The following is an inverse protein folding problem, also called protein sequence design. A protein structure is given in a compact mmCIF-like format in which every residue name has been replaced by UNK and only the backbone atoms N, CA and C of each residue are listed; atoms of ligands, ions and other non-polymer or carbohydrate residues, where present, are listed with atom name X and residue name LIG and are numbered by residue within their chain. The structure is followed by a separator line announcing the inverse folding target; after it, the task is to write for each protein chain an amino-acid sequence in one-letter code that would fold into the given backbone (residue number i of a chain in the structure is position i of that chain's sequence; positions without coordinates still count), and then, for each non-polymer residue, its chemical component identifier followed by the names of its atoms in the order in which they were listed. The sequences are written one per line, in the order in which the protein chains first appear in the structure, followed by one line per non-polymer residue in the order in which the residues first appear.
data_IF_353651579664
#
_entry.id   IF_353651579664
#
_cell.length_a   1.000
_cell.length_b   1.000
_cell.length_c   1.000
_cell.angle_alpha   90.00
_cell.angle_beta   90.00
_cell.angle_gamma   90.00
#
_symmetry.space_group_name_H-M   'P 1'
#
loop_
_entity.id
_entity.type
_entity.pdbx_description
1 polymer ?
#
# COMPACT_ATOMS: atom_id res chain seq x y z
N UNK A 1 73.38 -62.97 -31.21
CA UNK A 1 72.52 -61.46 -31.61
C UNK A 1 71.34 -61.05 -30.71
N UNK A 2 71.98 -60.65 -29.74
CA UNK A 2 72.23 -59.65 -27.95
C UNK A 2 71.68 -58.51 -28.11
N UNK A 3 70.55 -57.55 -28.45
CA UNK A 3 70.57 -56.67 -28.37
C UNK A 3 71.54 -55.72 -26.96
N UNK A 4 72.35 -54.95 -27.22
CA UNK A 4 72.61 -54.33 -25.52
C UNK A 4 71.49 -53.50 -25.22
N UNK A 5 71.32 -53.83 -23.80
CA UNK A 5 70.75 -52.90 -22.68
C UNK A 5 69.96 -51.62 -22.69
N UNK A 6 69.14 -50.90 -23.50
CA UNK A 6 69.33 -49.36 -23.25
C UNK A 6 69.32 -48.87 -21.82
N UNK A 7 70.50 -48.06 -21.95
CA UNK A 7 69.95 -47.12 -20.18
C UNK A 7 69.08 -46.44 -20.55
N UNK A 8 68.09 -46.23 -19.61
CA UNK A 8 67.36 -45.40 -19.59
C UNK A 8 68.03 -44.13 -19.12
N UNK A 9 67.78 -42.58 -19.55
CA UNK A 9 68.27 -41.56 -19.33
C UNK A 9 68.05 -41.31 -17.94
N UNK A 10 68.85 -40.57 -17.56
CA UNK A 10 68.94 -39.88 -15.83
C UNK A 10 67.46 -38.94 -15.87
N UNK A 11 66.40 -39.43 -14.91
CA UNK A 11 65.44 -38.46 -14.57
C UNK A 11 65.65 -37.34 -14.11
N UNK A 12 66.00 -36.03 -14.79
CA UNK A 12 66.52 -34.68 -14.69
C UNK A 12 65.46 -34.20 -13.54
N UNK A 13 65.70 -33.63 -12.53
CA UNK A 13 64.93 -33.17 -11.68
C UNK A 13 64.50 -31.76 -12.35
N UNK A 14 63.52 -31.20 -13.20
CA UNK A 14 62.94 -30.26 -14.03
C UNK A 14 62.22 -29.70 -12.88
N UNK A 15 62.19 -28.17 -12.39
CA UNK A 15 61.36 -27.26 -12.09
C UNK A 15 60.54 -27.38 -12.61
N UNK A 16 59.06 -28.07 -12.47
CA UNK A 16 57.87 -27.82 -13.01
C UNK A 16 57.55 -26.22 -12.17
N UNK A 17 57.00 -24.99 -13.45
CA UNK A 17 56.73 -23.81 -12.73
C UNK A 17 55.32 -23.90 -13.44
N UNK A 18 54.63 -23.72 -11.91
CA UNK A 18 52.64 -23.28 -12.15
C UNK A 18 52.20 -21.89 -12.08
N UNK A 19 52.05 -21.69 -13.07
CA UNK A 19 51.46 -20.23 -13.29
C UNK A 19 50.28 -20.91 -12.94
N UNK A 20 49.53 -19.75 -11.81
CA UNK A 20 48.04 -19.61 -11.42
C UNK A 20 47.29 -18.27 -12.24
N UNK A 21 46.23 -17.79 -12.98
CA UNK A 21 45.59 -16.68 -13.47
C UNK A 21 44.69 -16.74 -13.19
N UNK A 22 44.35 -15.97 -11.92
CA UNK A 22 42.66 -15.85 -11.46
C UNK A 22 41.74 -14.44 -11.93
N UNK A 23 40.53 -15.41 -12.36
CA UNK A 23 39.34 -14.59 -12.71
C UNK A 23 39.02 -13.53 -11.17
N UNK A 24 39.11 -12.09 -12.25
CA UNK A 24 38.39 -11.24 -11.29
C UNK A 24 36.84 -11.63 -10.71
N UNK A 25 36.69 -11.65 -9.51
CA UNK A 25 35.30 -11.45 -9.02
C UNK A 25 34.83 -10.32 -8.40
N UNK A 26 33.06 -9.96 -8.45
CA UNK A 26 32.68 -9.24 -8.18
C UNK A 26 31.92 -9.66 -6.53
N UNK A 27 30.97 -8.70 -6.18
CA UNK A 27 30.87 -9.08 -4.75
C UNK A 27 29.34 -9.77 -4.73
N UNK A 28 28.97 -10.76 -4.43
CA UNK A 28 28.14 -11.90 -4.45
C UNK A 28 26.42 -10.70 -4.35
N UNK A 29 26.04 -10.99 -4.82
CA UNK A 29 24.40 -10.60 -4.80
C UNK A 29 23.59 -11.19 -4.66
N UNK A 30 23.56 -12.85 -4.29
CA UNK A 30 22.11 -13.58 -4.05
C UNK A 30 21.75 -13.69 -2.88
N UNK A 31 22.87 -13.33 -1.65
CA UNK A 31 22.35 -13.81 -0.23
C UNK A 31 21.83 -12.95 0.53
N UNK A 32 21.04 -11.91 -0.26
CA UNK A 32 20.45 -10.70 0.44
C UNK A 32 19.41 -9.83 -0.12
N UNK A 33 18.67 -10.89 -1.61
CA UNK A 33 17.59 -10.31 -2.33
C UNK A 33 16.10 -10.17 -1.39
N UNK A 34 15.40 -9.41 -1.62
CA UNK A 34 14.14 -8.89 -0.89
C UNK A 34 13.52 -10.21 -2.07
N UNK A 35 12.54 -10.62 -1.56
CA UNK A 35 11.55 -11.39 -2.17
C UNK A 35 10.89 -10.87 -3.16
N UNK A 36 10.62 -9.84 -3.70
CA UNK A 36 10.08 -8.90 -4.52
C UNK A 36 11.35 -9.05 -5.59
N UNK A 37 12.29 -8.50 -5.22
CA UNK A 37 13.25 -8.49 -6.37
C UNK A 37 14.06 -9.90 -6.94
N UNK A 38 13.77 -10.38 -7.91
CA UNK A 38 14.19 -10.85 -8.72
C UNK A 38 15.57 -10.70 -10.17
N UNK A 39 16.33 -11.70 -10.03
CA UNK A 39 17.75 -11.20 -11.21
C UNK A 39 17.56 -12.37 -11.77
N UNK A 40 18.11 -12.02 -12.80
CA UNK A 40 19.17 -13.22 -13.94
C UNK A 40 20.16 -13.06 -14.52
N UNK A 41 21.07 -13.70 -14.03
CA UNK A 41 22.65 -13.75 -14.08
C UNK A 41 23.23 -14.56 -15.47
N UNK A 42 24.25 -13.44 -16.61
CA UNK A 42 24.79 -14.13 -17.89
C UNK A 42 26.46 -14.20 -17.10
N UNK A 43 27.02 -15.21 -16.87
CA UNK A 43 28.50 -15.64 -16.22
C UNK A 43 29.36 -16.34 -17.08
N UNK A 44 29.79 -15.53 -18.29
CA UNK A 44 30.65 -16.47 -19.07
C UNK A 44 32.31 -16.96 -18.63
N UNK A 45 32.91 -16.12 -17.43
CA UNK A 45 34.01 -16.18 -17.03
C UNK A 45 33.57 -17.18 -15.65
N UNK A 46 32.71 -17.51 -14.81
CA UNK A 46 32.36 -17.94 -13.63
C UNK A 46 31.31 -17.25 -13.23
N UNK A 47 30.90 -17.08 -11.76
CA UNK A 47 29.65 -16.92 -11.26
C UNK A 47 30.01 -15.11 -10.48
N UNK A 48 29.69 -14.32 -11.23
CA UNK A 48 30.13 -13.03 -10.31
C UNK A 48 31.07 -12.65 -10.93
N UNK A 49 31.85 -13.29 -12.29
CA UNK A 49 33.48 -12.72 -12.86
C UNK A 49 33.05 -11.46 -13.68
N UNK A 50 34.06 -11.17 -13.89
CA UNK A 50 35.00 -10.35 -15.25
C UNK A 50 33.96 -10.18 -16.38
N UNK A 51 33.27 -9.27 -16.53
CA UNK A 51 31.75 -9.48 -17.64
C UNK A 51 30.47 -10.30 -17.66
N UNK A 52 30.57 -10.52 -15.90
CA UNK A 52 28.95 -10.95 -15.83
C UNK A 52 28.14 -9.71 -15.52
N UNK A 53 26.56 -9.88 -16.38
CA UNK A 53 25.71 -9.28 -16.56
C UNK A 53 24.66 -9.49 -15.32
N UNK A 54 24.33 -8.98 -14.51
CA UNK A 54 23.06 -9.01 -14.11
C UNK A 54 21.74 -8.63 -14.09
N UNK A 55 20.62 -8.58 -14.75
CA UNK A 55 19.22 -7.95 -14.94
C UNK A 55 18.38 -8.13 -13.61
N UNK A 56 17.52 -6.97 -13.29
CA UNK A 56 16.86 -7.05 -12.58
C UNK A 56 15.83 -6.80 -12.77
N UNK A 57 14.73 -7.44 -11.72
CA UNK A 57 13.45 -7.73 -12.21
C UNK A 57 12.47 -7.48 -10.79
N UNK A 58 11.16 -6.30 -10.50
CA UNK A 58 10.81 -6.30 -9.59
C UNK A 58 8.88 -7.07 -9.67
N UNK A 59 8.93 -7.86 -8.96
CA UNK A 59 8.08 -8.64 -9.10
C UNK A 59 6.70 -7.55 -8.45
N UNK A 60 5.23 -8.05 -8.59
CA UNK A 60 4.03 -7.93 -8.02
C UNK A 60 3.50 -6.23 -8.74
N UNK A 61 4.08 -6.05 -9.69
CA UNK A 61 3.81 -4.41 -10.37
C UNK A 61 4.31 -3.20 -9.60
N UNK A 62 5.40 -3.52 -8.99
CA UNK A 62 6.39 -2.85 -8.24
C UNK A 62 7.39 -1.95 -9.49
N UNK A 63 8.01 -0.87 -9.09
CA UNK A 63 8.85 -0.47 -9.78
C UNK A 63 10.33 0.00 -9.70
N UNK A 64 11.58 -0.88 -10.58
CA UNK A 64 12.47 -0.94 -10.18
C UNK A 64 12.97 0.52 -10.09
N UNK A 65 13.74 0.74 -8.62
CA UNK A 65 14.47 2.05 -8.48
C UNK A 65 15.77 1.34 -8.55
N UNK A 66 16.60 2.69 -9.63
CA UNK A 66 18.26 2.27 -9.76
C UNK A 66 18.48 1.41 -11.29
N UNK A 67 19.23 1.27 -11.74
CA UNK A 67 19.73 0.04 -12.88
C UNK A 67 19.44 -1.14 -12.91
N UNK A 68 18.70 -1.29 -13.68
CA UNK A 68 18.01 -2.65 -14.49
C UNK A 68 19.13 -3.83 -15.00
N UNK A 69 20.50 -3.46 -15.02
CA UNK A 69 21.38 -4.00 -15.35
C UNK A 69 22.66 -3.86 -14.74
N UNK A 70 23.44 -4.61 -13.79
CA UNK A 70 24.73 -4.58 -13.34
C UNK A 70 25.79 -5.63 -13.99
N UNK A 71 26.74 -4.73 -14.21
CA UNK A 71 27.71 -5.26 -14.71
C UNK A 71 29.18 -5.68 -14.02
N UNK A 72 29.77 -6.46 -14.13
CA UNK A 72 31.00 -6.59 -12.89
C UNK A 72 32.24 -6.35 -14.11
N UNK A 73 32.92 -5.03 -13.56
CA UNK A 73 34.27 -4.50 -13.75
C UNK A 73 35.54 -5.26 -13.88
N UNK A 74 36.47 -4.68 -14.20
CA UNK A 74 37.54 -5.80 -14.33
C UNK A 74 38.06 -5.41 -12.82
N UNK A 75 38.37 -4.04 -12.33
CA UNK A 75 38.75 -3.90 -10.47
C UNK A 75 38.10 -4.55 -9.87
N UNK A 76 36.76 -5.92 -9.92
CA UNK A 76 36.28 -6.70 -9.15
C UNK A 76 35.02 -5.95 -8.77
N UNK A 77 34.55 -4.63 -8.80
CA UNK A 77 33.19 -4.23 -8.03
C UNK A 77 32.28 -3.93 -9.69
N UNK A 78 30.78 -3.74 -8.95
CA UNK A 78 30.27 -3.43 -9.87
C UNK A 78 29.77 -2.33 -10.73
N UNK A 79 29.55 -1.99 -11.60
CA UNK A 79 29.44 -0.86 -12.32
C UNK A 79 28.17 0.17 -11.67
N UNK A 80 27.27 -0.56 -10.93
CA UNK A 80 26.31 0.50 -9.84
C UNK A 80 25.72 -0.14 -8.86
N UNK A 81 24.98 0.16 -7.87
CA UNK A 81 24.70 -0.33 -6.69
C UNK A 81 22.86 -1.00 -7.41
N UNK A 82 22.87 -2.22 -6.17
CA UNK A 82 21.88 -2.59 -6.27
C UNK A 82 20.51 -2.28 -6.22
N UNK A 83 19.81 -2.16 -7.24
CA UNK A 83 18.33 -1.74 -7.50
C UNK A 83 17.64 -2.18 -6.12
N UNK A 84 16.67 -1.29 -6.00
CA UNK A 84 15.42 -1.84 -5.04
C UNK A 84 14.28 -1.82 -5.65
N UNK A 85 13.18 -2.02 -5.28
CA UNK A 85 11.84 -2.41 -5.63
C UNK A 85 11.24 -1.44 -5.26
N UNK A 86 10.22 -0.16 -5.47
CA UNK A 86 9.49 0.79 -5.16
C UNK A 86 8.25 0.66 -5.13
N UNK A 87 7.31 -0.09 -4.46
CA UNK A 87 5.99 0.12 -4.35
C UNK A 87 5.24 1.09 -5.05
N UNK A 88 4.14 1.72 -5.88
CA UNK A 88 3.30 3.25 -6.36
C UNK A 88 2.77 2.95 -4.75
N UNK A 89 3.50 4.11 -4.62
CA UNK A 89 2.56 4.74 -3.32
C UNK A 89 1.54 4.95 -3.79
N UNK A 90 0.24 4.42 -3.47
CA UNK A 90 -0.78 5.41 -3.45
C UNK A 90 -1.00 6.31 -2.54
N UNK A 91 -0.32 7.23 -3.20
CA UNK A 91 -0.69 8.76 -2.67
C UNK A 91 -1.62 9.15 -1.98
N UNK A 92 -1.49 8.65 -0.75
CA UNK A 92 -3.13 8.72 -0.33
C UNK A 92 -3.33 10.30 0.62
N UNK A 93 -2.16 10.95 0.08
CA UNK A 93 -2.07 12.23 0.38
C UNK A 93 -2.59 13.31 -0.54
N UNK A 94 -3.23 13.01 -1.59
CA UNK A 94 -4.66 13.96 -1.90
C UNK A 94 -5.86 13.45 -1.98
N UNK A 95 -6.00 12.38 -1.11
CA UNK A 95 -7.22 12.12 -0.62
C UNK A 95 -7.65 13.32 0.95
N UNK A 96 -6.36 13.44 1.48
CA UNK A 96 -7.08 14.79 2.57
C UNK A 96 -7.25 16.43 2.16
N UNK A 97 -7.31 16.46 0.67
CA UNK A 97 -7.91 17.77 -0.38
C UNK A 97 -9.13 17.28 -0.44
N UNK A 98 -9.63 16.55 -0.41
CA UNK A 98 -10.85 16.22 -0.70
C UNK A 98 -11.62 16.27 0.43
N UNK A 99 -11.23 16.99 1.65
CA UNK A 99 -12.28 17.35 2.83
C UNK A 99 -12.53 18.39 2.57
N UNK A 100 -13.01 18.93 1.47
CA UNK A 100 -13.38 20.23 1.29
C UNK A 100 -14.92 20.26 0.23
N UNK A 101 -15.44 19.22 0.86
CA UNK A 101 -17.39 18.83 0.02
C UNK A 101 -17.90 17.87 0.57
N UNK A 102 -17.82 17.09 1.38
CA UNK A 102 -18.87 16.23 1.91
C UNK A 102 -19.35 16.30 3.43
N UNK A 103 -19.61 16.97 4.42
CA UNK A 103 -19.07 17.40 5.15
C UNK A 103 -19.98 18.73 6.30
N UNK A 104 -21.01 19.50 5.62
CA UNK A 104 -21.97 21.07 5.93
C UNK A 104 -23.08 20.60 5.59
N UNK A 105 -23.89 19.35 5.29
CA UNK A 105 -25.19 19.06 5.19
C UNK A 105 -25.96 18.92 6.29
N UNK A 106 -25.39 17.99 7.45
CA UNK A 106 -26.14 17.51 8.71
C UNK A 106 -26.53 18.72 9.40
N UNK A 107 -25.68 19.40 9.49
CA UNK A 107 -26.34 20.94 10.72
C UNK A 107 -27.51 21.43 10.01
N UNK A 108 -27.55 21.81 9.01
CA UNK A 108 -28.76 22.91 8.28
C UNK A 108 -29.79 21.60 8.24
N UNK A 109 -29.34 20.85 7.99
CA UNK A 109 -31.04 19.60 7.32
C UNK A 109 -31.23 19.93 8.38
N UNK A 110 -31.06 19.71 9.58
CA UNK A 110 -31.13 19.25 10.86
C UNK A 110 -31.88 20.25 11.86
N UNK A 111 -31.40 21.68 11.57
CA UNK A 111 -32.13 22.50 11.93
C UNK A 111 -33.35 23.09 11.07
N UNK A 112 -33.29 22.88 9.98
CA UNK A 112 -34.48 23.09 9.06
C UNK A 112 -35.97 22.04 9.17
N UNK A 113 -35.43 20.70 9.31
CA UNK A 113 -36.52 19.56 9.38
C UNK A 113 -36.66 19.84 11.22
N UNK A 114 -35.84 20.13 11.92
CA UNK A 114 -36.36 20.23 13.28
C UNK A 114 -36.79 21.42 13.57
N UNK A 115 -36.73 22.44 13.35
CA UNK A 115 -37.17 24.30 13.39
C UNK A 115 -38.67 23.45 12.43
N UNK A 116 -38.78 23.36 11.39
CA UNK A 116 -40.32 22.91 10.92
C UNK A 116 -40.64 22.16 11.50
N UNK A 117 -40.51 20.66 12.41
CA UNK A 117 -41.57 19.73 12.90
C UNK A 117 -41.96 20.66 14.42
N UNK A 118 -40.76 21.61 15.00
CA UNK A 118 -41.00 22.65 16.19
C UNK A 118 -42.05 23.53 15.81
N UNK A 119 -42.14 24.37 15.00
CA UNK A 119 -42.81 25.14 14.38
C UNK A 119 -44.12 24.36 14.03
N UNK A 120 -44.86 23.69 13.58
CA UNK A 120 -45.90 22.69 13.43
C UNK A 120 -46.40 22.31 14.67
N UNK A 121 -45.78 21.54 15.80
CA UNK A 121 -45.81 21.10 16.72
C UNK A 121 -46.66 22.35 17.35
N UNK A 122 -46.15 23.74 17.67
CA UNK A 122 -46.02 24.55 18.60
C UNK A 122 -47.20 25.43 18.02
N UNK A 123 -47.64 25.55 16.82
CA UNK A 123 -48.91 25.68 16.07
C UNK A 123 -50.00 24.67 16.38
N UNK A 124 -49.92 23.65 15.98
CA UNK A 124 -50.90 22.71 16.23
C UNK A 124 -51.04 22.82 18.26
N UNK A 125 -50.03 22.79 18.83
CA UNK A 125 -50.26 23.20 20.42
C UNK A 125 -50.89 24.24 20.53
N UNK A 126 -50.69 25.73 20.18
CA UNK A 126 -51.40 26.80 20.52
C UNK A 126 -52.71 26.81 19.64
N UNK A 127 -53.11 26.09 18.65
CA UNK A 127 -54.21 25.86 18.20
C UNK A 127 -55.54 24.61 18.97
N UNK A 128 -54.40 23.98 19.56
CA UNK A 128 -55.50 22.74 20.73
C UNK A 128 -55.50 23.23 21.94
N UNK A 129 -54.71 24.38 22.14
CA UNK A 129 -54.85 24.83 23.35
C UNK A 129 -56.04 26.27 23.35
N UNK A 130 -56.05 27.34 22.32
CA UNK A 130 -57.31 27.98 21.94
C UNK A 130 -58.43 27.27 21.26
N UNK A 131 -58.46 25.96 21.04
CA UNK A 131 -59.38 24.89 20.37
C UNK A 131 -60.15 24.38 21.93
N UNK A 132 -59.72 23.67 22.66
CA UNK A 132 -59.53 23.44 23.98
C UNK A 132 -60.49 24.47 25.28
N UNK A 133 -59.75 25.89 24.80
CA UNK A 133 -61.00 27.10 25.73
C UNK A 133 -61.87 27.12 25.21
N UNK A 134 -62.18 27.02 23.67
CA UNK A 134 -63.32 27.35 23.18
C UNK A 134 -64.21 25.60 23.30
N UNK A 135 -63.72 24.73 23.27
CA UNK A 135 -64.69 23.53 23.63
C UNK A 135 -65.24 24.16 25.07
N UNK A 136 -64.12 24.29 26.17
CA UNK A 136 -64.70 24.32 27.43
C UNK A 136 -65.73 25.74 27.42
N UNK A 137 -65.52 26.59 26.79
CA UNK A 137 -66.85 27.81 26.70
C UNK A 137 -68.29 27.25 25.88
N UNK A 138 -67.37 26.33 24.65
CA UNK A 138 -69.41 25.32 24.70
C UNK A 138 -69.58 24.36 25.46
N UNK A 139 -69.14 24.21 26.14
CA UNK A 139 -69.16 22.45 27.44
C UNK A 139 -69.67 23.42 28.20
N UNK A 140 -69.38 24.51 28.46
CA UNK A 140 -70.12 25.36 29.91
C UNK A 140 -71.75 25.80 29.40
N UNK A 141 -72.09 26.33 28.27
CA UNK A 141 -73.37 26.26 27.74
C UNK A 141 -74.41 25.07 27.77
N UNK A 142 -73.32 23.69 27.68
CA UNK A 142 -74.40 22.34 27.40
C UNK A 142 -74.85 22.27 28.70
N UNK A 143 -74.46 22.91 29.99
CA UNK A 143 -74.62 22.25 31.47
C UNK A 143 -75.92 23.43 32.32
N UNK A 144 -75.94 24.11 31.54
CA UNK A 144 -77.69 25.18 32.47
C UNK A 144 -78.98 25.44 31.51
N UNK A 145 -78.98 23.99 30.70
CA UNK A 145 -80.96 23.83 30.91
C UNK A 145 -80.89 22.22 30.25
N UNK A 146 -81.10 21.87 32.18
CA UNK A 146 -82.10 21.37 32.72
C UNK A 146 -82.45 21.50 33.91
N UNK A 147 -82.97 22.37 34.39
CA UNK A 147 -83.54 22.59 35.69
C UNK A 147 -84.40 21.27 36.18
N UNK A 148 -83.13 20.64 37.15
CA UNK A 148 -84.72 20.04 37.82
C UNK A 148 -85.48 20.30 39.05
N UNK A 149 -86.95 19.63 38.77
CA UNK A 149 -88.02 19.11 39.71
C UNK A 149 -88.71 18.63 39.32
N UNK A 150 -89.49 17.85 40.07
CA UNK A 150 -89.70 17.56 41.36
C UNK A 150 -90.21 15.75 41.76
N UNK A 151 -90.28 14.92 41.73
CA UNK A 151 -91.19 14.35 42.55
C UNK A 151 -93.03 14.09 42.74
N UNK A 152 -93.26 12.86 42.37
CA UNK A 152 -94.83 12.51 42.86
C UNK A 152 -95.03 11.23 42.39
#
# INVERSE_FOLDING_TARGET
MGQPPFSAPPRGCGLSLRLSVRVVQCQALGDLLPPFLSMKCSNPLGIFSFRSQCFFHCGNGSSLNGTSKLSCASNGTWNAPRPSCTEPEMTFGTGLLISAGVGFASAVSLLLLGGLVFLIASHLSKRAHKYHLKTRDFAVLGELENPAYEEG
#
